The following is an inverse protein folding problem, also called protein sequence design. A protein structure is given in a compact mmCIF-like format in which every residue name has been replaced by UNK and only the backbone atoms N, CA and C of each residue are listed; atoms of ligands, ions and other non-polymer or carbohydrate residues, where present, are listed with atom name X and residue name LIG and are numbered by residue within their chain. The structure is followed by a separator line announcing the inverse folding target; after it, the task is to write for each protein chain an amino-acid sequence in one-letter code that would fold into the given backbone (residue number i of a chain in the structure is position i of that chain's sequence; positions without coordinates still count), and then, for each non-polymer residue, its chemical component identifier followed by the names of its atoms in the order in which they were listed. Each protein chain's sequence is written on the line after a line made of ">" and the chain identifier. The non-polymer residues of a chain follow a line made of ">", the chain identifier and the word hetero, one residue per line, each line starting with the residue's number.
data_IF_180658054622
#
_entry.id   IF_180658054622
#
_cell.length_a   1.000
_cell.length_b   1.000
_cell.length_c   1.000
_cell.angle_alpha   90.00
_cell.angle_beta   90.00
_cell.angle_gamma   90.00
#
_symmetry.space_group_name_H-M   'P 1'
#
loop_
_entity.id
_entity.type
_entity.pdbx_description
1 polymer ?
#
# COMPACT_ATOMS: atom_id res chain seq x y z
N UNK A 1 -6.85 51.89 6.83
CA UNK A 1 -5.67 51.78 7.69
C UNK A 1 -5.28 50.75 8.20
N UNK A 2 -3.72 49.90 8.23
CA UNK A 2 -2.83 50.23 7.82
C UNK A 2 -2.08 49.30 6.99
N UNK A 3 -1.81 50.18 6.22
CA UNK A 3 -0.41 49.46 5.44
C UNK A 3 0.97 49.20 6.15
N UNK A 4 1.43 48.07 5.27
CA UNK A 4 2.70 47.81 5.59
C UNK A 4 3.18 46.62 4.33
N UNK A 5 3.53 47.34 2.87
CA UNK A 5 4.46 47.75 2.27
C UNK A 5 4.97 46.09 2.06
N UNK A 6 4.91 45.82 0.54
CA UNK A 6 5.29 45.10 -0.74
C UNK A 6 7.02 45.49 -0.59
N UNK A 7 7.76 44.45 0.12
CA UNK A 7 9.14 44.30 -0.28
C UNK A 7 10.22 43.47 0.71
N UNK A 8 9.63 42.37 -0.26
CA UNK A 8 10.67 41.21 0.06
C UNK A 8 9.89 39.97 -0.37
N UNK A 9 9.81 39.83 -2.12
CA UNK A 9 9.04 38.83 -2.56
C UNK A 9 10.23 38.46 -4.02
N UNK A 10 11.31 38.70 -3.20
CA UNK A 10 12.07 38.23 -4.47
C UNK A 10 13.23 37.38 -3.67
N UNK A 11 13.76 35.98 -4.13
CA UNK A 11 14.30 35.57 -3.24
C UNK A 11 13.85 33.98 -2.13
N UNK A 12 12.82 33.46 -2.61
CA UNK A 12 12.55 31.70 -2.29
C UNK A 12 11.85 31.27 -3.73
N UNK A 13 12.54 31.47 -4.71
CA UNK A 13 12.07 29.88 -5.49
C UNK A 13 13.51 29.28 -5.95
N UNK A 14 13.82 28.56 -5.34
CA UNK A 14 14.69 27.22 -5.79
C UNK A 14 14.59 26.16 -4.29
N UNK A 15 13.92 25.44 -4.48
CA UNK A 15 14.14 23.98 -3.41
C UNK A 15 12.74 22.96 -3.91
N UNK A 16 12.46 22.83 -4.92
CA UNK A 16 11.33 21.53 -5.26
C UNK A 16 11.75 20.53 -4.95
N UNK A 17 11.96 20.19 -4.43
CA UNK A 17 11.29 19.07 -3.19
C UNK A 17 10.70 18.49 -2.54
N UNK A 18 9.58 17.91 -3.28
CA UNK A 18 8.11 18.01 -2.31
C UNK A 18 8.49 16.35 -1.78
N UNK A 19 8.13 16.26 -0.75
CA UNK A 19 7.90 15.12 0.17
C UNK A 19 6.71 14.58 0.09
N UNK A 20 5.88 13.73 -0.25
CA UNK A 20 4.54 13.57 0.73
C UNK A 20 4.18 11.96 1.23
N UNK A 21 3.88 12.27 2.18
CA UNK A 21 3.54 11.44 2.99
C UNK A 21 2.49 10.63 3.60
N UNK A 22 2.11 9.43 2.88
CA UNK A 22 0.49 8.60 3.37
C UNK A 22 0.62 7.55 4.28
N UNK A 23 -0.26 7.39 5.21
CA UNK A 23 -0.16 6.46 5.75
C UNK A 23 -1.34 5.54 5.56
N UNK A 24 -1.25 4.63 5.37
CA UNK A 24 -2.45 3.46 4.97
C UNK A 24 -2.79 3.19 6.28
N UNK A 25 -4.06 3.26 7.00
CA UNK A 25 -4.69 2.74 8.04
C UNK A 25 -5.92 1.85 7.01
N UNK A 26 -5.52 0.57 7.45
CA UNK A 26 -6.19 -0.68 6.80
C UNK A 26 -6.68 -1.61 8.01
N UNK A 27 -7.74 -1.93 8.34
CA UNK A 27 -8.14 -3.01 9.28
C UNK A 27 -7.80 -4.40 8.65
N UNK A 28 -7.72 -4.99 9.53
CA UNK A 28 -7.72 -6.45 9.52
C UNK A 28 -9.09 -7.22 10.67
N UNK A 29 -10.10 -7.42 9.80
CA UNK A 29 -10.95 -8.46 10.65
C UNK A 29 -10.22 -10.06 10.59
N UNK A 30 -10.04 -10.39 12.10
CA UNK A 30 -9.22 -11.97 11.75
C UNK A 30 -11.08 -12.31 12.06
N UNK A 31 -11.53 -13.11 11.06
CA UNK A 31 -12.91 -14.28 10.96
C UNK A 31 -12.10 -15.25 11.76
N UNK A 32 -12.68 -15.64 13.06
CA UNK A 32 -12.37 -16.77 13.31
C UNK A 32 -13.28 -18.15 12.79
N UNK A 33 -12.98 -19.00 12.24
CA UNK A 33 -13.76 -20.08 11.30
C UNK A 33 -13.07 -21.38 11.13
N UNK A 34 -13.20 -22.21 11.90
CA UNK A 34 -12.97 -23.35 12.06
C UNK A 34 -13.53 -24.44 10.59
N UNK A 35 -12.78 -24.85 9.63
CA UNK A 35 -13.56 -25.90 8.75
C UNK A 35 -12.57 -26.68 8.69
N UNK A 36 -12.98 -28.40 9.94
CA UNK A 36 -11.69 -29.32 9.19
C UNK A 36 -12.89 -30.20 8.57
N UNK A 37 -11.75 -31.21 7.52
CA UNK A 37 -12.29 -32.37 6.75
C UNK A 37 -12.40 -32.01 5.28
N UNK A 38 -12.15 -32.89 4.58
CA UNK A 38 -11.34 -34.23 3.95
C UNK A 38 -10.78 -34.15 2.87
N UNK A 39 -9.88 -34.91 2.12
CA UNK A 39 -9.99 -35.11 0.92
C UNK A 39 -8.58 -34.54 0.00
N UNK A 40 -7.66 -35.94 0.54
CA UNK A 40 -6.56 -36.36 -0.39
C UNK A 40 -6.32 -36.69 -1.13
N UNK A 41 -5.69 -36.55 -1.95
CA UNK A 41 -5.67 -37.15 -3.69
C UNK A 41 -3.36 -36.90 -3.54
N UNK A 42 -2.86 -37.78 -3.35
CA UNK A 42 -1.32 -37.76 -3.66
C UNK A 42 -0.74 -37.62 -5.59
N UNK A 43 -0.03 -36.72 -6.00
CA UNK A 43 0.38 -37.41 -7.45
C UNK A 43 1.85 -36.59 -7.01
N UNK A 44 3.08 -37.62 -6.78
CA UNK A 44 4.44 -37.31 -7.17
C UNK A 44 5.04 -37.16 -8.33
N UNK A 45 5.51 -36.27 -9.03
CA UNK A 45 6.81 -36.62 -10.28
C UNK A 45 8.09 -36.04 -9.60
N UNK A 46 8.50 -37.00 -9.61
CA UNK A 46 10.22 -37.26 -9.62
C UNK A 46 10.43 -36.74 -11.12
N UNK A 47 11.63 -36.39 -11.64
CA UNK A 47 12.48 -35.92 -12.35
C UNK A 47 13.87 -36.52 -12.05
N UNK A 48 14.66 -37.90 -12.79
CA UNK A 48 15.83 -38.24 -13.20
C UNK A 48 16.58 -37.17 -13.52
N UNK A 49 18.03 -36.74 -13.59
CA UNK A 49 19.08 -36.63 -14.37
C UNK A 49 19.97 -37.62 -14.35
N UNK A 50 20.72 -38.30 -15.65
CA UNK A 50 21.77 -39.07 -16.18
C UNK A 50 22.80 -38.28 -17.39
N UNK A 51 23.91 -38.36 -16.90
CA UNK A 51 24.79 -37.92 -18.42
C UNK A 51 25.53 -38.88 -19.26
N UNK A 52 25.89 -38.83 -20.04
CA UNK A 52 27.55 -38.78 -20.78
C UNK A 52 27.74 -38.67 -22.03
N UNK A 53 28.97 -38.31 -22.58
CA UNK A 53 30.23 -37.97 -23.47
C UNK A 53 31.01 -38.64 -24.03
N UNK A 54 31.80 -38.65 -25.74
CA UNK A 54 30.97 -38.22 -27.09
C UNK A 54 31.97 -39.48 -27.39
N UNK A 55 32.14 -39.05 -29.17
CA UNK A 55 33.32 -38.23 -29.33
C UNK A 55 33.41 -37.55 -31.09
N UNK A 56 34.39 -36.68 -31.11
CA UNK A 56 35.32 -36.41 -32.08
C UNK A 56 35.14 -36.82 -33.77
N UNK A 57 36.05 -35.78 -34.54
CA UNK A 57 36.98 -36.03 -35.86
C UNK A 57 35.95 -35.07 -36.93
N UNK A 58 36.85 -34.43 -37.86
CA UNK A 58 38.22 -33.67 -38.07
C UNK A 58 37.90 -32.77 -39.78
N UNK A 59 38.64 -31.89 -39.70
CA UNK A 59 39.43 -31.35 -41.09
C UNK A 59 39.01 -31.41 -42.42
N UNK A 60 39.23 -30.60 -43.60
CA UNK A 60 40.65 -29.74 -43.94
C UNK A 60 39.96 -28.39 -44.57
N UNK A 61 40.23 -27.97 -45.33
CA UNK A 61 40.18 -26.36 -45.59
C UNK A 61 40.08 -26.54 -47.71
N UNK A 62 39.72 -25.45 -48.28
CA UNK A 62 40.68 -24.53 -49.16
C UNK A 62 38.87 -23.58 -49.92
N UNK A 63 39.60 -22.77 -50.74
CA UNK A 63 38.90 -20.80 -50.60
C UNK A 63 37.82 -20.66 -51.79
N UNK A 64 37.30 -19.79 -51.81
CA UNK A 64 36.72 -19.30 -53.06
C UNK A 64 35.54 -18.22 -52.00
N UNK A 65 36.14 -16.96 -52.63
CA UNK A 65 35.40 -15.68 -52.12
C UNK A 65 34.54 -15.64 -52.85
N UNK A 66 33.17 -15.57 -52.65
CA UNK A 66 32.02 -14.99 -53.26
C UNK A 66 31.39 -13.98 -52.67
N UNK A 67 31.53 -12.54 -53.30
CA UNK A 67 30.77 -11.74 -52.74
C UNK A 67 28.95 -11.91 -53.59
N UNK A 68 27.96 -11.90 -52.97
CA UNK A 68 26.89 -11.38 -53.78
C UNK A 68 26.62 -9.85 -52.98
N UNK A 69 25.44 -9.40 -53.77
CA UNK A 69 25.40 -8.08 -54.36
C UNK A 69 24.84 -7.64 -52.72
N UNK A 70 24.85 -6.16 -52.48
CA UNK A 70 24.75 -5.83 -51.47
C UNK A 70 22.88 -5.16 -51.47
N UNK A 71 21.99 -5.86 -50.50
CA UNK A 71 21.00 -4.41 -50.63
C UNK A 71 21.20 -4.14 -48.71
N UNK A 72 21.08 -3.07 -48.88
CA UNK A 72 21.29 -1.84 -47.34
C UNK A 72 20.19 -2.44 -46.57
N UNK A 73 21.01 -2.42 -45.46
CA UNK A 73 20.91 -1.90 -44.11
C UNK A 73 21.75 -2.50 -42.68
N UNK A 74 22.75 -2.74 -43.02
CA UNK A 74 24.13 -3.00 -42.34
C UNK A 74 25.58 -2.36 -42.77
N UNK A 75 25.47 -1.35 -42.37
CA UNK A 75 26.81 -0.65 -42.44
C UNK A 75 28.34 -0.81 -41.24
N UNK A 76 28.82 -2.06 -41.61
CA UNK A 76 29.58 -2.80 -41.17
C UNK A 76 31.30 -1.57 -41.51
N UNK A 77 31.53 -0.64 -40.14
CA UNK A 77 32.91 -0.09 -40.47
C UNK A 77 34.08 -1.10 -39.91
N UNK A 78 34.95 -1.08 -40.22
CA UNK A 78 35.84 -1.78 -40.05
C UNK A 78 37.23 -0.69 -40.07
N UNK A 79 37.64 -1.05 -38.55
CA UNK A 79 38.67 -0.45 -38.12
C UNK A 79 40.22 -1.30 -38.37
N UNK A 80 40.95 -0.84 -39.18
CA UNK A 80 42.58 -1.38 -39.83
C UNK A 80 43.40 -0.21 -38.82
N UNK A 81 44.33 -0.57 -37.84
CA UNK A 81 45.02 -0.44 -37.41
C UNK A 81 46.48 -0.95 -37.51
N UNK A 82 47.35 -0.36 -38.06
CA UNK A 82 48.60 -0.21 -38.21
C UNK A 82 49.85 0.33 -37.00
N UNK A 83 49.91 -1.17 -36.09
CA UNK A 83 51.12 -0.56 -35.24
C UNK A 83 52.32 -0.40 -35.88
N UNK A 84 52.88 0.16 -36.37
CA UNK A 84 54.41 0.74 -36.82
C UNK A 84 55.23 -0.12 -35.68
N UNK A 85 56.13 -1.10 -35.45
CA UNK A 85 57.15 -1.73 -34.90
C UNK A 85 56.31 -2.88 -33.83
N UNK A 86 55.56 -4.17 -34.77
CA UNK A 86 55.90 -5.26 -34.63
C UNK A 86 56.15 -6.50 -35.13
N UNK A 87 57.36 -7.44 -34.71
CA UNK A 87 57.21 -8.65 -36.08
C UNK A 87 56.03 -9.84 -35.70
N UNK A 88 55.16 -10.07 -36.55
CA UNK A 88 54.31 -11.41 -37.03
C UNK A 88 53.08 -11.21 -35.66
N UNK A 89 52.43 -10.40 -36.55
CA UNK A 89 50.21 -11.26 -37.03
C UNK A 89 49.73 -11.33 -35.90
N UNK A 90 49.22 -10.15 -35.49
CA UNK A 90 47.88 -10.50 -33.98
C UNK A 90 46.74 -9.43 -35.11
N UNK A 91 45.84 -10.35 -35.08
CA UNK A 91 44.42 -9.18 -35.20
C UNK A 91 43.83 -9.09 -34.37
N UNK A 92 42.79 -8.07 -33.86
CA UNK A 92 42.04 -7.80 -32.56
C UNK A 92 40.62 -7.74 -33.29
N UNK A 93 39.83 -8.53 -33.21
CA UNK A 93 38.38 -8.55 -33.25
C UNK A 93 37.82 -7.90 -32.04
N UNK A 94 37.06 -7.05 -31.98
CA UNK A 94 36.10 -6.60 -31.30
C UNK A 94 34.98 -6.35 -32.00
N UNK A 95 33.92 -6.98 -31.32
CA UNK A 95 32.41 -7.22 -32.00
C UNK A 95 31.68 -6.51 -30.82
N UNK A 96 31.28 -5.22 -31.34
CA UNK A 96 30.23 -4.75 -30.68
C UNK A 96 28.63 -4.41 -31.15
N UNK A 97 28.19 -5.09 -31.28
CA UNK A 97 26.35 -4.76 -31.98
C UNK A 97 26.07 -3.89 -31.18
N UNK A 98 25.65 -2.69 -31.48
CA UNK A 98 24.73 -1.35 -31.12
C UNK A 98 23.56 -1.54 -32.16
N UNK A 99 22.75 -1.59 -31.22
CA UNK A 99 21.04 -1.39 -32.49
C UNK A 99 20.74 0.29 -32.36
N UNK A 100 20.57 0.76 -33.21
CA UNK A 100 20.46 2.05 -33.46
C UNK A 100 18.73 2.42 -33.44
N UNK A 101 17.60 2.78 -33.39
CA UNK A 101 16.41 2.81 -33.77
C UNK A 101 16.48 4.05 -34.85
N UNK A 102 15.70 4.38 -35.90
CA UNK A 102 16.14 5.35 -37.13
C UNK A 102 15.09 6.72 -36.82
N UNK A 103 15.35 7.52 -35.98
CA UNK A 103 15.15 8.95 -36.73
C UNK A 103 15.76 9.64 -35.90
N UNK A 104 17.13 10.19 -36.40
CA UNK A 104 17.76 11.85 -36.23
C UNK A 104 18.52 12.09 -38.07
N UNK A 105 17.88 12.88 -38.82
CA UNK A 105 18.89 13.38 -39.37
C UNK A 105 20.40 14.18 -38.78
N UNK A 106 21.65 13.62 -38.88
CA UNK A 106 22.04 14.77 -38.26
C UNK A 106 23.23 15.22 -39.59
N UNK A 107 23.04 16.39 -39.35
CA UNK A 107 24.55 17.16 -40.64
C UNK A 107 25.69 16.79 -40.08
N UNK A 108 26.95 16.77 -40.56
CA UNK A 108 28.21 16.89 -39.65
C UNK A 108 28.91 17.89 -40.54
N UNK A 109 29.29 19.12 -39.87
CA UNK A 109 29.91 19.99 -40.71
C UNK A 109 31.49 19.95 -40.15
N UNK A 110 32.46 19.69 -41.00
CA UNK A 110 33.74 19.55 -40.89
C UNK A 110 34.34 21.08 -41.64
N UNK A 111 34.78 21.83 -40.33
CA UNK A 111 36.20 22.68 -40.31
C UNK A 111 37.28 21.67 -40.54
N UNK A 112 38.04 22.36 -41.65
CA UNK A 112 39.60 21.81 -41.75
C UNK A 112 39.66 23.09 -41.81
N UNK A 113 41.22 23.49 -40.52
CA UNK A 113 41.64 24.07 -40.55
C UNK A 113 43.92 23.87 -40.31
N UNK A 114 43.79 23.84 -41.76
CA UNK A 114 44.96 23.09 -41.63
C UNK A 114 46.49 24.17 -41.01
N UNK A 115 46.93 23.59 -40.44
CA UNK A 115 48.35 24.07 -40.22
C UNK A 115 48.75 23.32 -38.70
N UNK A 116 49.61 22.08 -39.19
CA UNK A 116 50.54 21.39 -38.20
C UNK A 116 49.86 20.40 -37.13
N UNK A 117 49.66 19.45 -37.86
CA UNK A 117 49.56 17.91 -36.31
C UNK A 117 49.33 17.89 -35.52
N UNK A 118 47.83 18.26 -34.74
CA UNK A 118 47.38 18.01 -34.11
C UNK A 118 45.73 18.27 -34.04
N UNK A 119 44.96 17.23 -34.72
CA UNK A 119 43.11 17.02 -34.67
C UNK A 119 42.72 16.60 -33.07
N UNK A 120 42.62 18.36 -32.63
CA UNK A 120 41.85 18.35 -31.92
C UNK A 120 40.58 17.92 -32.26
N UNK A 121 39.68 17.13 -32.29
CA UNK A 121 38.07 16.72 -32.17
C UNK A 121 36.97 17.17 -30.87
N UNK A 122 36.49 18.44 -31.03
CA UNK A 122 35.70 19.44 -30.24
C UNK A 122 34.65 18.47 -30.60
N UNK A 123 33.68 17.53 -30.05
CA UNK A 123 32.69 17.27 -29.96
C UNK A 123 31.47 17.73 -29.12
N UNK A 124 30.76 18.96 -29.65
CA UNK A 124 29.85 19.53 -28.87
C UNK A 124 29.06 19.45 -29.14
N UNK A 125 28.29 18.04 -28.14
CA UNK A 125 26.98 17.63 -27.74
C UNK A 125 25.99 18.67 -27.60
N UNK A 126 24.97 18.42 -28.69
CA UNK A 126 23.69 19.73 -28.67
C UNK A 126 23.13 18.18 -28.57
N UNK A 127 22.74 17.94 -27.77
CA UNK A 127 21.59 17.40 -27.43
C UNK A 127 21.28 16.48 -26.32
N UNK A 128 21.35 17.56 -24.94
CA UNK A 128 20.58 16.89 -23.67
C UNK A 128 19.19 16.52 -23.81
N UNK A 129 19.15 15.20 -24.16
CA UNK A 129 17.80 14.90 -23.89
C UNK A 129 17.48 15.36 -22.48
N UNK A 130 16.62 15.73 -21.15
CA UNK A 130 16.61 15.67 -20.32
C UNK A 130 16.24 14.51 -19.46
N UNK A 131 17.17 13.78 -18.52
CA UNK A 131 17.16 12.68 -18.22
C UNK A 131 15.93 12.67 -17.32
N UNK A 132 14.83 11.66 -17.45
CA UNK A 132 13.52 11.33 -17.20
C UNK A 132 13.66 11.50 -15.27
N UNK A 133 12.84 12.57 -15.22
CA UNK A 133 12.58 12.23 -13.83
C UNK A 133 12.06 11.26 -13.38
N UNK A 134 12.46 11.29 -11.58
CA UNK A 134 12.83 9.74 -10.90
C UNK A 134 11.46 10.73 -9.46
N UNK A 135 10.82 9.36 -9.67
CA UNK A 135 9.53 9.46 -8.58
C UNK A 135 9.91 7.61 -7.89
N UNK A 136 10.68 7.77 -6.53
CA UNK A 136 10.37 6.96 -5.60
C UNK A 136 9.23 6.54 -5.06
N UNK A 137 8.57 5.15 -4.82
CA UNK A 137 7.77 5.27 -3.89
C UNK A 137 8.23 4.35 -3.13
N UNK A 138 8.23 4.69 -1.89
CA UNK A 138 8.44 3.60 -0.63
C UNK A 138 7.34 2.68 0.19
N UNK A 139 6.69 1.08 -0.59
CA UNK A 139 6.09 1.02 -0.32
C UNK A 139 4.68 0.74 -1.44
N UNK A 140 4.32 -0.51 -1.60
CA UNK A 140 3.57 -1.07 -2.99
C UNK A 140 2.01 -1.16 -1.98
N UNK A 141 1.81 -0.83 -1.02
CA UNK A 141 0.59 -0.39 -0.38
C UNK A 141 -1.18 0.19 -1.42
N UNK A 142 -1.87 0.04 -0.92
CA UNK A 142 -2.71 0.72 -1.54
C UNK A 142 -2.33 2.56 -1.97
N UNK A 143 -2.20 3.06 -0.98
CA UNK A 143 -1.56 4.60 -1.47
C UNK A 143 -0.23 4.52 -2.06
N UNK A 144 0.49 3.44 -2.10
CA UNK A 144 1.89 3.66 -3.03
C UNK A 144 1.70 3.05 -4.68
N UNK A 145 1.10 2.16 -4.81
CA UNK A 145 0.18 1.66 -6.26
C UNK A 145 -0.06 2.78 -6.85
N UNK A 146 -1.54 3.27 -6.14
CA UNK A 146 -2.50 4.42 -6.37
C UNK A 146 -1.64 5.49 -6.84
N UNK A 147 -0.61 6.57 -6.12
CA UNK A 147 -0.04 7.04 -5.91
C UNK A 147 0.93 7.24 -7.26
N UNK A 148 1.61 5.77 -7.49
CA UNK A 148 2.37 5.73 -8.46
C UNK A 148 1.59 5.46 -9.83
N UNK A 149 0.08 5.38 -10.23
CA UNK A 149 -0.52 4.85 -11.05
C UNK A 149 -1.80 6.38 -11.50
N UNK A 150 -1.68 7.08 -10.71
CA UNK A 150 -1.67 8.88 -10.92
C UNK A 150 -0.77 9.75 -11.16
N UNK A 151 0.32 9.20 -10.45
CA UNK A 151 1.86 9.85 -11.17
C UNK A 151 2.26 10.18 -12.48
N UNK A 152 2.02 8.68 -13.21
CA UNK A 152 2.15 8.53 -14.32
C UNK A 152 1.18 8.99 -14.88
N UNK A 153 -0.30 9.07 -14.97
CA UNK A 153 -1.44 9.53 -15.34
C UNK A 153 -1.20 11.42 -15.34
N UNK A 154 -0.63 11.73 -14.62
CA UNK A 154 -0.58 13.37 -14.48
C UNK A 154 0.54 13.72 -15.38
N UNK A 155 1.77 12.82 -14.97
CA UNK A 155 3.15 13.17 -15.88
C UNK A 155 3.59 11.79 -16.66
N UNK A 156 3.23 11.20 -17.93
CA UNK A 156 3.18 9.83 -18.54
C UNK A 156 4.82 9.57 -18.89
N UNK A 157 5.40 10.62 -18.90
CA UNK A 157 7.15 10.63 -19.22
C UNK A 157 7.97 10.67 -17.52
N UNK A 158 7.32 11.12 -16.87
CA UNK A 158 7.76 10.42 -15.35
C UNK A 158 8.31 8.97 -15.12
N UNK A 159 9.87 8.83 -14.77
CA UNK A 159 9.84 7.59 -14.23
C UNK A 159 9.30 6.98 -13.30
N UNK A 160 8.77 5.92 -12.64
CA UNK A 160 8.11 5.90 -11.39
C UNK A 160 8.63 4.17 -11.24
N UNK A 161 9.33 3.89 -9.57
CA UNK A 161 9.89 2.62 -9.36
C UNK A 161 8.88 2.92 -7.94
N UNK A 162 8.72 1.68 -7.74
CA UNK A 162 7.19 1.60 -6.69
C UNK A 162 8.40 0.45 -5.72
N UNK A 163 9.40 0.39 -4.64
CA UNK A 163 9.75 -0.48 -4.06
C UNK A 163 8.72 -0.99 -2.64
N UNK A 164 8.69 -2.06 -3.06
CA UNK A 164 7.78 -3.26 -1.97
C UNK A 164 8.64 -4.18 -0.94
N UNK A 165 8.60 -4.22 0.39
CA UNK A 165 9.36 -5.43 1.19
C UNK A 165 8.61 -6.74 0.68
N UNK A 166 7.75 -7.00 0.65
CA UNK A 166 6.66 -8.02 0.38
C UNK A 166 5.79 -8.58 -0.55
N UNK A 167 4.75 -8.95 -0.72
CA UNK A 167 3.99 -8.64 -1.99
C UNK A 167 3.26 -7.61 -1.92
N UNK A 168 2.62 -6.90 -3.04
CA UNK A 168 2.38 -5.49 -2.80
C UNK A 168 0.70 -6.11 -2.91
N UNK A 169 0.18 -4.85 -2.08
CA UNK A 169 -1.02 -5.20 -1.79
C UNK A 169 -1.89 -6.11 -1.36
N UNK A 170 -0.76 -6.69 -0.06
CA UNK A 170 -1.01 -7.84 0.82
C UNK A 170 -2.16 -7.43 1.84
N UNK A 171 -2.38 -6.62 2.67
CA UNK A 171 -3.20 -5.24 3.00
C UNK A 171 -4.76 -5.20 2.33
N UNK A 172 -4.81 -4.99 1.35
CA UNK A 172 -5.86 -4.84 0.35
C UNK A 172 -6.48 -6.31 -0.16
N UNK A 173 -5.89 -7.40 0.12
CA UNK A 173 -6.31 -8.72 0.15
C UNK A 173 -6.77 -9.40 1.07
N UNK A 174 -6.52 -8.87 2.44
CA UNK A 174 -7.09 -9.21 3.35
C UNK A 174 -8.55 -8.55 3.92
N UNK A 175 -8.34 -7.35 3.61
CA UNK A 175 -8.77 -6.21 3.98
C UNK A 175 -10.90 -6.57 3.69
N UNK A 176 -11.96 -6.03 5.08
CA UNK A 176 -12.67 -6.76 4.46
C UNK A 176 -13.25 -7.86 4.74
N UNK A 177 -12.46 -9.01 4.57
CA UNK A 177 -12.93 -9.73 4.91
C UNK A 177 -12.36 -10.83 3.52
N UNK A 178 -11.25 -10.71 2.94
CA UNK A 178 -11.07 -10.65 1.52
C UNK A 178 -11.36 -9.81 0.01
N UNK A 179 -12.91 -9.22 0.60
CA UNK A 179 -13.76 -8.57 0.19
C UNK A 179 -13.20 -7.35 -0.41
N UNK A 180 -12.32 -6.71 0.46
CA UNK A 180 -11.68 -5.18 0.04
C UNK A 180 -12.82 -3.93 0.10
N UNK A 181 -13.50 -3.68 1.14
CA UNK A 181 -13.98 -2.25 1.55
C UNK A 181 -12.93 -1.13 1.13
N UNK A 182 -13.40 -0.58 0.04
CA UNK A 182 -12.62 -0.22 -0.91
C UNK A 182 -12.86 1.42 -0.56
N UNK A 183 -14.00 1.98 -0.13
CA UNK A 183 -14.10 3.39 0.00
C UNK A 183 -15.57 3.66 0.80
N UNK A 184 -16.13 4.77 1.31
CA UNK A 184 -17.51 5.05 2.13
C UNK A 184 -18.48 5.47 0.79
N UNK A 185 -19.62 4.62 0.67
CA UNK A 185 -20.60 5.59 -0.39
C UNK A 185 -22.07 6.35 0.58
N UNK A 186 -21.75 6.39 1.98
CA UNK A 186 -22.36 7.65 2.27
C UNK A 186 -22.11 8.68 2.42
N UNK A 187 -20.64 9.08 1.77
CA UNK A 187 -20.21 10.14 2.27
C UNK A 187 -20.07 10.99 1.04
N UNK A 188 -20.80 12.18 0.58
CA UNK A 188 -20.62 13.23 -0.39
C UNK A 188 -20.47 14.27 -0.18
N UNK A 189 -20.38 14.16 1.33
CA UNK A 189 -19.89 15.64 2.26
C UNK A 189 -18.52 15.04 3.06
N UNK A 190 -17.96 15.22 2.70
CA UNK A 190 -16.25 15.84 2.84
C UNK A 190 -16.03 15.87 4.61
N UNK A 191 -17.09 17.54 4.89
CA UNK A 191 -17.07 17.32 6.30
C UNK A 191 -17.48 16.03 7.43
N UNK A 192 -18.68 15.44 6.96
CA UNK A 192 -19.60 14.57 7.76
C UNK A 192 -18.44 13.14 7.57
N UNK A 193 -17.44 12.69 6.53
CA UNK A 193 -16.69 11.65 6.03
C UNK A 193 -15.40 12.04 7.37
N UNK A 194 -14.92 13.47 7.65
CA UNK A 194 -14.08 13.75 8.50
C UNK A 194 -14.20 13.24 10.01
N UNK A 195 -15.31 13.58 9.97
CA UNK A 195 -16.33 13.30 11.44
C UNK A 195 -15.52 11.62 11.76
N UNK A 196 -15.23 11.16 11.15
CA UNK A 196 -15.06 9.64 11.73
C UNK A 196 -13.64 9.20 11.77
N UNK A 197 -12.48 10.40 11.49
CA UNK A 197 -11.35 10.19 11.15
C UNK A 197 -11.11 10.34 12.96
N UNK A 198 -10.69 10.11 14.10
CA UNK A 198 -10.51 10.67 15.32
C UNK A 198 -9.06 11.50 15.63
N UNK A 199 -8.08 10.78 14.37
CA UNK A 199 -6.85 11.04 14.13
C UNK A 199 -7.08 11.52 12.68
N UNK A 200 -6.92 12.42 12.15
CA UNK A 200 -7.02 12.83 10.73
C UNK A 200 -8.35 13.54 10.05
N UNK A 201 -8.62 13.78 11.14
CA UNK A 201 -10.06 14.80 11.21
C UNK A 201 -9.93 16.51 9.94
N UNK A 202 -8.57 16.85 10.58
CA UNK A 202 -8.34 18.34 10.16
C UNK A 202 -8.03 18.18 8.74
N UNK A 203 -7.35 16.87 8.56
CA UNK A 203 -6.63 17.17 7.06
C UNK A 203 -7.43 16.34 6.10
N UNK A 204 -8.94 15.66 6.55
CA UNK A 204 -9.93 14.78 5.51
C UNK A 204 -10.97 16.15 5.38
N UNK A 205 -10.67 17.39 6.65
CA UNK A 205 -11.52 18.44 5.53
C UNK A 205 -11.14 19.35 4.86
N UNK A 206 -9.82 19.26 4.30
CA UNK A 206 -9.42 19.87 3.24
C UNK A 206 -8.73 19.68 1.81
N UNK A 207 -7.79 19.96 1.41
CA UNK A 207 -7.57 19.38 -0.06
C UNK A 207 -7.50 18.01 -0.71
N UNK A 208 -7.36 17.02 0.57
CA UNK A 208 -6.93 15.88 -0.49
C UNK A 208 -8.39 15.46 -0.58
N UNK A 209 -9.93 15.73 0.19
CA UNK A 209 -10.81 15.10 -1.07
C UNK A 209 -11.53 16.18 -1.77
N UNK A 210 -10.73 17.34 -1.89
CA UNK A 210 -11.69 18.00 -3.09
C UNK A 210 -10.77 17.79 -4.85
N UNK A 211 -9.70 17.28 -3.95
CA UNK A 211 -8.92 16.57 -5.10
C UNK A 211 -9.11 14.90 -5.62
N UNK A 212 -9.71 13.84 -4.80
CA UNK A 212 -9.67 12.88 -4.86
C UNK A 212 -10.98 12.74 -3.85
N UNK A 213 -11.97 12.20 -3.96
CA UNK A 213 -12.36 11.61 -2.63
C UNK A 213 -13.06 10.14 -3.02
N UNK A 214 -14.24 9.99 -2.55
CA UNK A 214 -15.29 8.36 -2.07
C UNK A 214 -15.62 7.93 -3.78
N UNK A 215 -16.45 9.66 -4.21
CA UNK A 215 -17.19 9.40 -5.20
C UNK A 215 -16.30 9.15 -6.35
N UNK A 216 -15.10 9.74 -6.36
CA UNK A 216 -14.14 9.58 -7.49
C UNK A 216 -13.51 8.56 -7.37
N UNK A 217 -13.07 7.89 -6.27
CA UNK A 217 -12.50 6.54 -6.25
C UNK A 217 -13.52 5.26 -6.85
N UNK A 218 -14.69 5.83 -6.22
CA UNK A 218 -15.50 5.08 -6.78
C UNK A 218 -15.65 4.82 -8.21
N UNK A 219 -15.90 6.19 -9.12
CA UNK A 219 -15.71 6.29 -9.96
C UNK A 219 -14.78 6.13 -10.82
N UNK A 220 -13.39 5.99 -10.39
CA UNK A 220 -12.24 5.61 -11.01
C UNK A 220 -12.07 4.41 -10.99
N UNK A 221 -12.63 3.15 -10.09
CA UNK A 221 -12.58 1.54 -10.66
C UNK A 221 -13.64 1.45 -11.15
N UNK A 222 -14.80 1.98 -11.28
CA UNK A 222 -15.84 1.55 -12.23
C UNK A 222 -15.34 2.02 -13.64
N UNK A 223 -14.84 2.96 -14.03
CA UNK A 223 -14.20 3.43 -15.40
C UNK A 223 -12.58 2.17 -16.00
N UNK A 224 -12.26 1.74 -14.81
CA UNK A 224 -11.13 0.31 -14.96
C UNK A 224 -11.74 -0.45 -14.52
N UNK A 225 -13.61 -1.18 -15.35
CA UNK A 225 -13.79 -2.46 -15.13
C UNK A 225 -14.35 -3.22 -14.15
N UNK A 226 -13.89 -2.70 -12.69
CA UNK A 226 -14.62 -2.84 -11.61
C UNK A 226 -15.80 -2.28 -10.55
N UNK A 227 -16.92 -2.74 -11.31
CA UNK A 227 -18.41 -2.54 -10.79
C UNK A 227 -18.13 -2.63 -8.97
N UNK A 228 -18.81 -1.82 -8.53
CA UNK A 228 -18.83 -1.32 -7.33
C UNK A 228 -20.31 -1.53 -6.62
N UNK A 229 -20.63 -2.07 -5.53
CA UNK A 229 -21.96 -1.89 -4.81
C UNK A 229 -21.76 -1.48 -3.43
N UNK A 230 -22.29 -0.61 -2.28
CA UNK A 230 -22.98 -0.07 -1.79
C UNK A 230 -23.77 -1.23 -0.34
N UNK A 231 -22.82 -1.25 0.62
CA UNK A 231 -23.86 -1.99 2.09
C UNK A 231 -24.87 -1.21 2.32
N UNK A 232 -25.54 -1.20 2.87
CA UNK A 232 -26.31 -0.70 4.18
C UNK A 232 -26.14 0.16 5.22
N UNK A 233 -24.29 0.15 5.25
CA UNK A 233 -23.92 0.95 6.58
C UNK A 233 -23.09 1.59 5.62
N UNK A 234 -22.90 1.60 4.40
CA UNK A 234 -21.82 2.60 3.62
C UNK A 234 -20.55 1.99 3.09
N UNK A 235 -20.68 1.05 3.06
CA UNK A 235 -19.34 0.49 2.91
C UNK A 235 -19.53 -0.09 1.41
N UNK A 236 -18.35 0.21 0.98
CA UNK A 236 -18.57 0.11 -0.66
C UNK A 236 -17.13 -1.31 -1.22
N UNK A 237 -17.83 -2.25 -1.63
CA UNK A 237 -17.75 -3.64 -1.78
C UNK A 237 -17.42 -3.80 -3.72
N UNK A 238 -16.57 -4.61 -3.84
CA UNK A 238 -16.35 -4.77 -5.77
C UNK A 238 -17.76 -5.60 -5.68
N UNK A 239 -18.07 -6.00 -6.91
CA UNK A 239 -19.42 -7.09 -7.11
C UNK A 239 -19.21 -8.13 -7.13
N UNK A 240 -18.17 -8.39 -7.34
CA UNK A 240 -17.46 -9.49 -7.13
C UNK A 240 -17.36 -10.36 -5.51
N UNK A 241 -17.33 -9.28 -4.70
CA UNK A 241 -16.94 -9.43 -3.64
C UNK A 241 -15.70 -10.30 -3.27
N UNK A 242 -14.70 -9.95 -4.03
CA UNK A 242 -13.13 -10.18 -3.92
C UNK A 242 -12.75 -9.55 -4.00
N UNK A 243 -11.36 -9.18 -2.80
CA UNK A 243 -10.39 -8.24 -3.31
C UNK A 243 -9.27 -8.45 -4.26
N UNK A 244 -9.29 -9.20 -5.16
CA UNK A 244 -8.35 -9.87 -6.25
C UNK A 244 -9.17 -9.33 -7.37
N UNK A 245 -10.72 -8.87 -7.44
CA UNK A 245 -10.80 -7.41 -8.49
C UNK A 245 -9.95 -6.62 -8.39
N UNK A 246 -9.87 -5.78 -7.13
CA UNK A 246 -9.37 -4.37 -7.08
C UNK A 246 -8.03 -4.82 -7.10
N UNK A 247 -7.13 -5.44 -6.81
CA UNK A 247 -5.74 -5.66 -6.74
C UNK A 247 -5.28 -6.27 -8.23
N UNK A 248 -5.80 -7.11 -9.25
CA UNK A 248 -5.41 -7.39 -10.23
C UNK A 248 -5.65 -5.60 -11.35
N UNK A 249 -6.76 -4.98 -11.18
CA UNK A 249 -7.37 -3.78 -12.06
C UNK A 249 -6.02 -2.94 -11.26
N UNK A 250 -5.22 -2.55 -10.09
CA UNK A 250 -4.43 -1.51 -9.96
C UNK A 250 -3.21 -2.12 -10.24
N UNK A 251 -3.18 -3.11 -10.34
CA UNK A 251 -1.72 -4.22 -11.17
C UNK A 251 -1.33 -4.33 -12.60
N UNK A 252 -2.89 -3.81 -13.30
CA UNK A 252 -2.99 -4.06 -14.33
C UNK A 252 -2.84 -2.62 -15.01
N UNK A 253 -3.44 -1.24 -14.34
CA UNK A 253 -3.09 0.07 -14.37
C UNK A 253 -1.76 0.13 -14.52
N UNK A 254 -0.95 -0.43 -12.96
CA UNK A 254 0.19 0.74 -13.22
C UNK A 254 1.49 -0.27 -14.32
N UNK A 255 1.16 -1.97 -14.36
CA UNK A 255 1.92 -2.04 -15.66
C UNK A 255 1.65 -1.85 -16.67
N UNK A 256 0.24 -1.05 -16.94
CA UNK A 256 -0.25 -0.61 -18.06
C UNK A 256 0.75 1.01 -18.81
N UNK A 257 0.78 1.60 -17.42
CA UNK A 257 1.07 2.84 -17.26
C UNK A 257 2.62 2.79 -17.28
N UNK A 258 3.11 1.92 -17.67
CA UNK A 258 4.95 1.92 -17.19
C UNK A 258 5.38 1.54 -15.84
N UNK A 259 4.78 1.65 -14.66
CA UNK A 259 5.12 1.80 -13.07
C UNK A 259 6.07 0.58 -13.10
N UNK A 260 7.00 0.89 -12.64
CA UNK A 260 8.30 -0.28 -12.38
C UNK A 260 7.75 -1.15 -11.21
N UNK A 261 8.19 -2.09 -10.37
CA UNK A 261 7.56 -2.31 -9.61
C UNK A 261 8.90 -3.37 -9.10
N UNK A 262 9.42 -2.82 -8.35
CA UNK A 262 10.51 -4.24 -7.19
C UNK A 262 10.34 -4.39 -6.12
N UNK A 263 9.55 -5.80 -5.36
CA UNK A 263 9.37 -6.65 -4.55
C UNK A 263 10.70 -6.61 -3.95
N UNK A 264 10.48 -7.54 -2.60
CA UNK A 264 11.73 -8.09 -1.52
C UNK A 264 12.81 -7.24 -1.55
N UNK A 265 12.48 -5.54 -1.89
CA UNK A 265 13.82 -4.54 -1.54
C UNK A 265 12.61 -3.44 -0.56
N UNK A 266 13.45 -2.54 0.24
CA UNK A 266 13.35 -1.97 1.46
C UNK A 266 14.06 -0.79 1.04
N UNK A 267 13.44 0.29 0.84
CA UNK A 267 14.06 1.99 1.28
C UNK A 267 14.31 1.94 2.70
N UNK A 268 15.61 1.92 3.66
CA UNK A 268 16.21 2.28 4.80
C UNK A 268 16.77 3.42 4.40
N UNK A 269 17.36 3.85 4.07
CA UNK A 269 17.48 5.31 4.05
C UNK A 269 17.44 6.41 2.89
N UNK A 270 17.07 7.65 3.60
CA UNK A 270 16.21 8.96 2.77
C UNK A 270 17.44 9.94 2.90
N UNK A 271 18.00 10.62 2.39
CA UNK A 271 18.64 12.12 2.55
C UNK A 271 18.46 12.92 1.61
N UNK A 272 18.31 14.11 2.02
CA UNK A 272 17.78 15.16 0.76
C UNK A 272 19.20 16.14 0.60
N UNK A 273 20.06 15.92 -0.83
CA UNK A 273 21.32 16.68 -0.92
C UNK A 273 20.94 16.96 -2.53
N UNK A 274 21.17 18.57 -3.21
CA UNK A 274 21.01 19.60 -3.72
C UNK A 274 19.39 19.23 -4.71
N UNK A 275 18.41 19.77 -4.14
CA UNK A 275 17.16 19.45 -4.56
C UNK A 275 16.68 18.09 -4.62
N UNK A 276 17.78 16.74 -4.99
CA UNK A 276 17.27 15.55 -5.30
C UNK A 276 17.17 14.90 -3.67
N UNK A 277 16.67 13.07 -3.63
CA UNK A 277 17.01 12.23 -2.66
C UNK A 277 17.72 11.05 -3.09
N UNK A 278 18.36 11.33 -2.19
CA UNK A 278 19.35 9.80 -2.22
C UNK A 278 18.87 8.76 -1.56
N UNK A 279 18.54 7.95 -1.84
CA UNK A 279 17.93 6.51 -1.67
C UNK A 279 18.78 5.13 -1.17
N UNK A 280 18.92 5.01 -0.15
CA UNK A 280 19.54 3.64 0.63
C UNK A 280 18.51 2.57 0.32
N UNK A 281 18.49 1.66 -0.87
CA UNK A 281 17.98 0.30 -1.14
C UNK A 281 18.01 -0.95 -0.77
N UNK A 282 17.61 -1.76 0.34
CA UNK A 282 18.46 -2.78 0.44
C UNK A 282 17.14 -4.10 -0.07
N UNK A 283 18.18 -5.26 -0.62
CA UNK A 283 17.81 -6.35 -0.86
C UNK A 283 17.24 -6.81 0.24
N UNK A 284 15.87 -7.93 0.59
CA UNK A 284 16.12 -8.76 1.34
C UNK A 284 17.22 -10.15 1.09
N UNK A 285 17.64 -10.60 2.39
CA UNK A 285 18.84 -11.54 1.93
C UNK A 285 19.80 -10.33 1.91
N UNK A 286 20.21 -9.49 1.16
CA UNK A 286 21.94 -8.95 1.76
C UNK A 286 21.96 -7.72 2.54
N UNK A 287 23.11 -7.44 2.93
CA UNK A 287 23.24 -6.31 3.72
C UNK A 287 24.20 -5.50 2.89
N UNK A 288 23.81 -5.54 1.69
CA UNK A 288 24.58 -4.23 1.05
C UNK A 288 23.36 -3.05 0.53
N UNK A 289 23.42 -2.00 0.27
CA UNK A 289 22.70 -1.06 -0.04
C UNK A 289 22.80 -0.52 -1.58
N UNK A 290 22.30 -0.57 -2.10
CA UNK A 290 21.82 -0.10 -3.78
C UNK A 290 21.49 1.48 -3.26
N UNK A 291 22.12 2.41 -4.15
CA UNK A 291 21.93 3.84 -3.68
C UNK A 291 20.96 4.18 -5.33
N UNK A 292 19.86 4.78 -4.86
CA UNK A 292 19.38 5.42 -5.98
C UNK A 292 19.03 6.67 -5.82
N UNK A 293 18.96 7.82 -6.83
CA UNK A 293 18.83 9.40 -7.05
C UNK A 293 17.68 9.42 -7.77
N UNK A 294 16.34 9.82 -6.73
CA UNK A 294 15.33 10.43 -7.14
C UNK A 294 15.04 12.12 -6.92
N UNK A 295 14.39 12.41 -7.62
CA UNK A 295 13.71 13.84 -8.17
C UNK A 295 12.85 14.13 -7.34
N UNK A 296 11.86 13.03 -6.73
CA UNK A 296 10.75 12.63 -5.83
C UNK A 296 11.03 11.48 -5.32
N UNK A 297 9.94 11.50 -4.08
CA UNK A 297 9.71 10.72 -3.00
C UNK A 297 8.25 10.06 -2.30
N UNK A 298 7.63 9.70 -2.74
CA UNK A 298 6.37 9.39 -2.04
C UNK A 298 6.70 8.16 -0.70
N UNK A 299 6.65 8.48 0.23
CA UNK A 299 6.06 7.38 1.55
C UNK A 299 5.36 7.03 1.90
N UNK A 300 4.86 5.64 1.62
CA UNK A 300 4.01 5.03 1.17
C UNK A 300 3.84 3.83 1.89
N UNK A 301 4.90 3.26 3.19
CA UNK A 301 4.91 2.11 3.96
C UNK A 301 3.97 1.49 4.95
N UNK A 302 3.01 2.07 4.91
CA UNK A 302 1.51 1.84 5.87
C UNK A 302 1.68 1.94 6.97
N UNK A 303 1.71 1.06 7.87
CA UNK A 303 2.04 1.26 9.60
C UNK A 303 3.32 0.57 9.56
N UNK A 304 4.25 0.56 8.85
CA UNK A 304 5.51 0.02 8.84
C UNK A 304 6.44 1.05 9.88
N UNK A 305 7.55 0.37 10.49
CA UNK A 305 8.13 2.12 11.48
C UNK A 305 9.06 2.08 10.25
N UNK A 306 9.80 1.40 9.39
CA UNK A 306 10.14 2.20 8.46
C UNK A 306 10.26 3.41 7.79
N UNK A 307 8.53 3.91 7.48
CA UNK A 307 8.00 4.77 6.72
C UNK A 307 8.41 5.52 8.16
N UNK A 308 8.08 5.65 9.36
CA UNK A 308 8.47 6.76 10.31
C UNK A 308 10.30 7.30 10.44
N UNK A 309 10.69 5.72 10.64
CA UNK A 309 12.40 6.35 10.20
C UNK A 309 12.52 7.07 9.17
N UNK A 310 12.54 6.70 7.84
CA UNK A 310 12.45 7.65 6.32
C UNK A 310 12.33 9.08 6.76
N UNK A 311 11.04 9.35 7.23
CA UNK A 311 10.96 10.64 7.70
C UNK A 311 11.54 11.18 8.73
N UNK A 312 11.91 10.68 9.89
CA UNK A 312 12.47 11.06 10.54
C UNK A 312 13.72 11.61 10.00
N UNK A 313 14.48 11.05 8.82
CA UNK A 313 15.79 11.07 8.71
C UNK A 313 15.73 12.26 7.42
N UNK A 314 14.62 12.36 7.00
CA UNK A 314 14.43 13.82 6.15
C UNK A 314 13.84 15.16 7.23
N UNK A 315 13.86 15.12 8.45
CA UNK A 315 13.68 16.11 9.01
C UNK A 315 12.47 16.10 9.86
N UNK A 316 11.33 15.25 9.68
CA UNK A 316 10.23 15.32 10.02
C UNK A 316 9.92 15.35 11.54
N UNK A 317 8.76 15.62 12.42
CA UNK A 317 8.65 15.04 13.42
C UNK A 317 7.34 14.47 12.99
N UNK A 318 7.61 13.03 13.76
CA UNK A 318 6.48 11.46 14.27
C UNK A 318 5.73 12.12 15.19
N UNK A 319 4.47 11.92 15.25
CA UNK A 319 3.56 11.69 16.30
C UNK A 319 3.72 10.13 16.92
N UNK A 320 4.12 9.73 18.01
CA UNK A 320 3.68 8.03 18.15
C UNK A 320 2.77 7.29 17.98
N UNK A 321 3.00 6.25 17.36
CA UNK A 321 1.67 5.78 16.86
C UNK A 321 1.09 4.71 18.22
N UNK A 322 -0.03 4.71 18.54
CA UNK A 322 -0.59 3.71 19.13
C UNK A 322 -1.83 2.85 18.37
N UNK A 323 -1.94 1.36 19.25
CA UNK A 323 -2.92 0.60 18.27
C UNK A 323 -4.28 1.36 18.91
N UNK A 324 -4.87 1.11 17.60
CA UNK A 324 -6.55 1.37 17.27
C UNK A 324 -7.07 0.63 16.40
N UNK A 325 -8.17 0.22 16.51
CA UNK A 325 -9.81 -0.99 15.87
C UNK A 325 -8.97 -2.02 16.08
N UNK A 326 -9.13 -2.42 17.15
CA UNK A 326 -8.64 -3.51 17.92
C UNK A 326 -9.86 -4.14 18.96
N UNK A 327 -9.66 -5.55 19.10
CA UNK A 327 -10.78 -6.29 20.34
C UNK A 327 -10.42 -5.59 21.59
N UNK A 328 -11.66 -5.90 22.64
CA UNK A 328 -11.35 -5.36 23.73
C UNK A 328 -11.30 -7.26 24.82
N UNK A 329 -10.29 -7.31 25.02
CA UNK A 329 -9.86 -8.18 26.25
C UNK A 329 -10.66 -8.05 27.34
N UNK A 330 -11.54 -9.23 27.82
CA UNK A 330 -12.26 -9.35 28.82
C UNK A 330 -11.92 -10.62 29.95
N UNK A 331 -11.99 -10.31 31.25
CA UNK A 331 -11.61 -11.13 32.37
C UNK A 331 -12.98 -12.23 32.69
N UNK A 332 -14.03 -11.57 32.40
CA UNK A 332 -15.57 -12.48 32.50
C UNK A 332 -15.28 -13.99 31.81
N UNK A 333 -15.38 -14.60 32.97
CA UNK A 333 -15.77 -16.11 32.06
C UNK A 333 -16.94 -16.34 31.75
N UNK A 334 -17.78 -15.88 32.05
CA UNK A 334 -19.36 -16.50 31.66
C UNK A 334 -19.61 -15.82 30.01
N UNK A 335 -18.72 -14.15 29.82
CA UNK A 335 -18.95 -13.73 28.61
C UNK A 335 -18.40 -14.65 27.59
N UNK A 336 -17.03 -15.19 28.15
CA UNK A 336 -16.46 -15.93 26.75
C UNK A 336 -17.46 -17.75 26.42
N UNK A 337 -18.33 -18.26 27.45
CA UNK A 337 -19.32 -19.03 27.18
C UNK A 337 -20.46 -18.52 26.22
N UNK A 338 -20.41 -17.26 25.84
CA UNK A 338 -21.17 -16.42 24.16
C UNK A 338 -20.10 -16.52 23.67
N UNK A 339 -19.46 -17.03 23.56
CA UNK A 339 -18.52 -17.09 22.08
C UNK A 339 -18.99 -17.17 21.06
N UNK A 340 -19.15 -16.39 19.69
CA UNK A 340 -19.76 -16.30 18.26
C UNK A 340 -20.99 -15.86 18.68
N UNK A 341 -21.65 -15.41 19.24
CA UNK A 341 -23.38 -14.81 19.72
C UNK A 341 -22.60 -13.38 18.86
N UNK A 342 -23.81 -12.87 18.45
CA UNK A 342 -23.74 -11.35 17.64
C UNK A 342 -25.04 -10.95 17.88
N UNK A 343 -24.41 -9.48 18.34
CA UNK A 343 -25.49 -8.32 18.30
C UNK A 343 -25.68 -7.46 17.17
N UNK A 344 -26.97 -7.62 16.84
CA UNK A 344 -27.01 -6.53 15.43
C UNK A 344 -26.95 -4.94 15.64
N UNK A 345 -27.23 -4.62 17.12
CA UNK A 345 -26.91 -3.09 17.92
C UNK A 345 -26.77 -3.62 18.83
N UNK A 346 -25.96 -2.69 19.75
CA UNK A 346 -25.72 -2.29 20.96
C UNK A 346 -25.74 -0.95 21.30
N UNK A 347 -25.48 -0.66 22.47
CA UNK A 347 -25.14 1.01 22.72
C UNK A 347 -23.79 0.77 23.71
N UNK A 348 -22.37 0.33 23.28
CA UNK A 348 -21.30 0.15 24.37
C UNK A 348 -20.88 1.52 24.78
N UNK A 349 -20.30 1.77 26.17
CA UNK A 349 -19.76 3.02 26.46
C UNK A 349 -18.26 2.32 27.16
N UNK A 350 -17.86 3.45 26.50
CA UNK A 350 -16.26 3.35 27.57
C UNK A 350 -15.82 4.20 28.86
N UNK A 351 -15.24 3.32 29.89
CA UNK A 351 -14.82 4.08 31.14
C UNK A 351 -13.45 3.93 31.28
N UNK A 352 -12.52 5.04 31.85
CA UNK A 352 -11.32 5.22 32.02
C UNK A 352 -11.43 5.89 33.04
N UNK A 353 -10.77 5.50 33.97
CA UNK A 353 -10.00 6.09 35.41
C UNK A 353 -9.90 7.57 35.22
N UNK A 354 -9.11 7.84 34.69
CA UNK A 354 -8.49 9.07 34.31
C UNK A 354 -8.83 9.90 33.19
N UNK A 355 -10.14 9.61 32.83
CA UNK A 355 -10.62 10.54 31.75
C UNK A 355 -12.35 10.92 32.32
N UNK A 356 -12.14 11.86 31.72
CA UNK A 356 -13.58 13.03 32.13
C UNK A 356 -14.82 11.90 31.84
N UNK A 357 -15.72 12.00 32.61
CA UNK A 357 -16.70 10.53 32.52
C UNK A 357 -17.95 10.72 31.53
N UNK A 358 -17.97 12.04 30.56
CA UNK A 358 -18.97 12.25 29.43
C UNK A 358 -18.20 13.35 28.12
N UNK A 359 -17.17 12.31 27.62
CA UNK A 359 -17.05 12.06 26.29
C UNK A 359 -17.22 11.00 25.83
N UNK A 360 -18.75 12.08 24.95
CA UNK A 360 -19.78 11.42 23.81
C UNK A 360 -19.13 10.51 22.63
N UNK A 361 -17.76 10.59 22.22
CA UNK A 361 -17.12 10.00 21.21
C UNK A 361 -17.00 8.75 22.14
N UNK A 362 -16.42 7.95 23.47
CA UNK A 362 -16.57 6.70 24.09
C UNK A 362 -17.88 6.41 24.51
N UNK A 363 -18.85 6.46 23.46
CA UNK A 363 -20.31 5.98 23.26
C UNK A 363 -20.57 5.65 21.89
N UNK A 364 -20.78 4.17 21.35
CA UNK A 364 -20.52 4.41 20.10
C UNK A 364 -21.87 3.20 20.08
N UNK A 365 -22.99 2.86 19.16
CA UNK A 365 -23.38 2.49 18.94
C UNK A 365 -23.52 1.41 17.51
N UNK A 366 -23.88 0.16 17.22
CA UNK A 366 -23.67 -0.89 16.29
C UNK A 366 -23.52 -1.97 16.61
N UNK A 367 -22.83 -2.84 15.53
CA UNK A 367 -22.78 -4.63 15.73
C UNK A 367 -21.80 -4.71 17.11
N UNK A 368 -22.01 -5.68 17.19
CA UNK A 368 -21.17 -6.45 18.55
C UNK A 368 -20.76 -8.16 18.33
N UNK A 369 -19.67 -8.32 18.35
CA UNK A 369 -19.46 -10.08 18.59
C UNK A 369 -18.64 -10.37 20.10
N UNK A 370 -19.33 -11.22 20.35
CA UNK A 370 -18.57 -11.85 21.81
C UNK A 370 -17.50 -12.98 20.93
N UNK A 371 -16.03 -12.84 21.56
CA UNK A 371 -15.38 -13.94 21.49
C UNK A 371 -14.98 -14.49 22.51
N UNK A 372 -14.00 -15.96 22.17
CA UNK A 372 -13.74 -16.40 23.31
C UNK A 372 -12.73 -15.90 24.41
N UNK A 373 -12.15 -14.92 23.81
CA UNK A 373 -11.37 -13.65 24.63
C UNK A 373 -11.76 -12.50 24.94
N UNK A 374 -13.01 -11.91 24.70
CA UNK A 374 -14.21 -10.58 24.72
C UNK A 374 -14.39 -10.10 23.40
N UNK A 375 -14.84 -8.84 23.62
CA UNK A 375 -15.60 -8.22 22.75
C UNK A 375 -14.85 -7.56 21.38
N UNK A 376 -15.70 -7.56 20.51
CA UNK A 376 -15.12 -7.57 19.09
C UNK A 376 -16.17 -7.10 18.21
N UNK A 377 -16.16 -6.46 17.31
CA UNK A 377 -17.13 -5.84 16.03
C UNK A 377 -17.20 -4.61 16.08
N UNK A 378 -17.78 -4.27 15.11
CA UNK A 378 -17.54 -2.67 14.93
C UNK A 378 -17.73 -1.31 15.98
N UNK A 379 -18.62 -2.19 17.04
CA UNK A 379 -19.06 -0.80 18.24
C UNK A 379 -18.20 -0.51 18.69
N UNK A 380 -16.92 -2.16 19.25
CA UNK A 380 -15.61 -1.61 19.74
C UNK A 380 -14.67 -1.55 19.16
N UNK A 381 -14.35 -1.67 18.04
CA UNK A 381 -13.54 -1.41 17.07
C UNK A 381 -13.40 -0.24 16.91
N UNK A 382 -14.84 0.57 17.07
CA UNK A 382 -14.86 2.09 16.73
C UNK A 382 -13.96 2.62 18.21
N UNK A 383 -15.02 1.99 19.27
CA UNK A 383 -14.47 2.80 20.98
C UNK A 383 -13.07 2.61 20.48
N UNK A 384 -12.18 1.75 20.75
CA UNK A 384 -10.78 1.61 20.62
C UNK A 384 -10.14 2.80 19.79
N UNK A 385 -10.87 2.88 18.26
CA UNK A 385 -10.12 4.24 17.60
C UNK A 385 -10.40 5.12 18.44
N UNK A 386 -11.75 5.78 18.72
CA UNK A 386 -11.74 6.80 19.39
C UNK A 386 -10.86 6.99 20.70
N UNK A 387 -11.11 6.00 21.50
CA UNK A 387 -10.20 6.09 22.84
C UNK A 387 -8.42 5.85 22.94
N UNK A 388 -8.19 5.54 21.85
CA UNK A 388 -6.92 4.82 21.15
C UNK A 388 -5.71 5.58 22.62
N UNK A 389 -5.76 6.88 22.32
CA UNK A 389 -4.54 7.84 23.33
C UNK A 389 -4.84 7.48 24.62
N UNK A 390 -6.16 7.19 25.10
CA UNK A 390 -6.53 7.63 26.90
C UNK A 390 -6.58 6.27 27.41
N UNK A 391 -6.60 4.88 26.30
CA UNK A 391 -6.73 3.70 26.49
C UNK A 391 -5.21 3.79 27.00
N UNK A 392 -4.16 3.92 25.74
CA UNK A 392 -2.57 4.04 25.85
C UNK A 392 -2.27 5.00 27.06
N UNK A 393 -2.50 5.79 27.38
CA UNK A 393 -2.37 6.42 28.59
C UNK A 393 -3.03 5.63 30.40
N UNK A 394 -3.65 5.00 30.09
CA UNK A 394 -4.58 4.13 31.00
C UNK A 394 -4.16 2.69 31.17
N UNK A 395 -2.94 2.45 30.41
CA UNK A 395 -2.39 1.16 30.34
C UNK A 395 -3.10 0.09 29.88
N UNK A 396 -4.19 0.43 28.96
CA UNK A 396 -5.37 -0.68 28.65
C UNK A 396 -6.51 -0.92 29.38
N UNK A 397 -6.19 -0.41 30.36
CA UNK A 397 -7.68 -0.72 31.83
C UNK A 397 -8.40 0.29 31.68
N UNK A 398 -9.84 -0.37 31.24
CA UNK A 398 -11.25 0.24 31.59
C UNK A 398 -11.91 -0.27 31.79
N UNK A 399 -13.33 -0.03 31.74
CA UNK A 399 -14.79 -0.82 32.09
C UNK A 399 -15.46 -0.47 30.76
N UNK A 400 -15.65 -1.05 29.92
CA UNK A 400 -16.73 -1.13 29.06
C UNK A 400 -18.56 -1.80 29.48
N UNK A 401 -19.42 -0.38 29.28
CA UNK A 401 -21.00 -0.75 30.01
C UNK A 401 -20.96 -0.86 28.38
N UNK A 402 -22.68 -2.28 28.44
CA UNK A 402 -23.04 -2.74 26.77
C UNK A 402 -24.15 -2.32 27.46
N UNK A 403 -24.79 -1.41 27.26
CA UNK A 403 -26.40 -1.76 26.90
C UNK A 403 -26.96 -2.51 25.29
N UNK A 404 -27.46 -3.77 25.71
CA UNK A 404 -27.68 -4.99 24.67
C UNK A 404 -29.30 -4.69 23.95
N UNK A 405 -29.89 -3.89 24.49
CA UNK A 405 -31.66 -3.21 23.87
C UNK A 405 -31.18 -1.58 24.24
N UNK A 406 -30.95 -1.11 23.82
CA UNK A 406 -30.66 0.32 23.49
C UNK A 406 -32.10 1.24 23.06
N UNK A 407 -32.65 0.21 22.23
CA UNK A 407 -33.92 1.07 21.48
C UNK A 407 -35.28 1.11 22.38
N UNK A 408 -35.26 0.28 23.84
CA UNK A 408 -35.75 -0.05 24.81
C UNK A 408 -35.86 0.92 25.74
N UNK A 409 -36.68 1.27 26.37
CA UNK A 409 -36.67 1.98 27.99
C UNK A 409 -36.26 1.06 29.01
N UNK A 410 -35.77 0.77 30.02
CA UNK A 410 -35.70 -0.17 31.04
C UNK A 410 -37.13 -0.56 31.84
N UNK A 411 -38.10 0.45 31.39
CA UNK A 411 -39.54 -0.14 32.02
C UNK A 411 -40.19 -0.73 31.40
N UNK A 412 -39.99 -0.71 29.98
CA UNK A 412 -40.30 -1.39 28.92
C UNK A 412 -39.93 -2.98 28.75
N UNK A 413 -38.52 -3.10 29.05
CA UNK A 413 -37.84 -4.06 28.97
C UNK A 413 -38.45 -4.92 30.30
N UNK A 414 -38.19 -4.17 31.16
CA UNK A 414 -38.70 -5.12 32.54
C UNK A 414 -40.14 -5.26 32.75
N UNK A 415 -41.11 -4.75 31.95
CA UNK A 415 -42.17 -4.68 31.34
C UNK A 415 -42.70 -6.57 30.63
N UNK A 416 -41.48 -6.44 30.16
CA UNK A 416 -41.90 -7.64 28.65
C UNK A 416 -41.02 -8.81 29.47
N UNK A 417 -39.96 -8.39 30.16
CA UNK A 417 -39.68 -9.63 31.51
C UNK A 417 -40.09 -10.53 32.45
N UNK A 418 -41.00 -9.31 32.97
CA UNK A 418 -41.91 -10.13 33.69
C UNK A 418 -42.88 -10.42 32.94
N UNK A 419 -43.68 -10.10 32.17
CA UNK A 419 -45.25 -10.82 31.48
C UNK A 419 -44.58 -12.21 30.60
N UNK A 420 -42.91 -12.02 30.19
CA UNK A 420 -42.45 -13.58 29.76
C UNK A 420 -42.41 -14.59 31.35
N UNK A 421 -42.16 -13.87 32.31
CA UNK A 421 -42.12 -14.73 33.54
C UNK A 421 -43.41 -15.38 34.11
N UNK A 422 -44.30 -15.02 33.93
CA UNK A 422 -45.74 -15.13 34.25
C UNK A 422 -46.08 -16.08 33.36
N UNK A 423 -45.76 -16.19 32.37
CA UNK A 423 -46.17 -16.86 30.71
C UNK A 423 -45.54 -18.25 30.65
N UNK A 424 -44.54 -17.96 31.16
CA UNK A 424 -43.29 -19.77 30.93
C UNK A 424 -43.48 -20.24 32.86
N UNK A 425 -44.01 -19.84 33.87
CA UNK A 425 -43.89 -19.96 34.89
C UNK A 425 -44.78 -21.12 35.07
N UNK A 426 -45.71 -21.50 34.28
CA UNK A 426 -46.01 -23.13 34.30
C UNK A 426 -45.02 -23.85 33.71
N UNK A 427 -43.97 -23.54 32.72
CA UNK A 427 -43.14 -24.52 32.12
C UNK A 427 -42.07 -24.49 32.82
N UNK A 428 -41.58 -23.70 33.67
CA UNK A 428 -40.39 -23.54 34.65
C UNK A 428 -40.44 -24.65 36.10
N UNK A 429 -41.83 -25.09 36.73
CA UNK A 429 -41.97 -25.90 37.06
C UNK A 429 -41.36 -27.25 36.86
N UNK A 430 -41.46 -27.42 35.56
CA UNK A 430 -41.01 -28.89 35.24
C UNK A 430 -39.26 -28.77 34.78
N UNK A 431 -38.66 -27.49 34.74
CA UNK A 431 -37.69 -27.94 34.05
C UNK A 431 -36.52 -26.86 35.37
N UNK A 432 -37.21 -26.46 36.10
CA UNK A 432 -36.48 -26.27 37.70
C UNK A 432 -36.11 -27.39 38.35
N UNK A 433 -36.42 -28.61 38.00
CA UNK A 433 -35.34 -29.90 38.48
C UNK A 433 -33.89 -29.80 37.64
N UNK A 434 -34.02 -29.22 36.48
CA UNK A 434 -32.44 -29.51 36.39
C UNK A 434 -31.64 -27.98 35.55
N UNK A 435 -31.47 -27.39 35.99
CA UNK A 435 -30.69 -26.19 36.07
C UNK A 435 -31.13 -24.59 36.75
N UNK A 436 -30.28 -24.38 38.38
CA UNK A 436 -30.12 -22.94 38.81
C UNK A 436 -30.34 -22.00 37.62
N UNK A 437 -31.78 -21.47 37.90
CA UNK A 437 -31.36 -20.58 36.85
C UNK A 437 -31.87 -19.02 37.02
N UNK A 438 -31.28 -18.90 38.53
CA UNK A 438 -31.00 -17.73 39.09
C UNK A 438 -29.72 -16.74 38.68
N UNK A 439 -28.64 -17.16 38.13
CA UNK A 439 -27.20 -16.24 38.25
C UNK A 439 -27.22 -16.00 36.66
N UNK A 440 -28.18 -15.90 35.53
CA UNK A 440 -28.48 -15.27 34.42
C UNK A 440 -29.39 -14.07 34.23
N UNK A 441 -29.18 -13.58 35.14
CA UNK A 441 -30.35 -12.37 34.92
C UNK A 441 -29.70 -11.07 35.50
N UNK A 442 -28.71 -10.77 36.21
CA UNK A 442 -28.81 -9.40 36.62
C UNK A 442 -27.62 -8.83 35.97
N UNK A 443 -26.98 -9.92 34.60
CA UNK A 443 -25.91 -8.86 33.87
C UNK A 443 -25.88 -8.57 32.41
N UNK A 444 -27.83 -8.08 32.37
CA UNK A 444 -27.68 -7.48 30.99
C UNK A 444 -27.98 -5.56 31.39
#
# INVERSE_FOLDING_TARGET
>A
MCHLSDRQASDVISNRTMCIVYTDVMTTCSFAGNLTAEGSVHARHELHFDPLSPPLWGFVCHPRVWLPPLNSHDAQIFYHYRHSNSPKGQYLFLNSQCSIAPKTFMGILFYVFGFIGVSICVVIFSGWQRSEELLVVAGGGAAGVYGAIRAKTVAPQLSVLVIEKAKPLSKVKISGGGRCNVTNGHCTDNMVLAENYPRGHKEFRGSFFEMHGPVDTMSWFTDHGVELKVEEDGRVFPVSNSSSSIIDCLMSEAKGKGVVMQTKKVVKTASANDGKFLLGIEKNASSSLEYVEADYLLIASGSSSQGYSLASQLGHSVVDPVPSLFTFKTADSQLAELSGVTFPKVKAKLILENVKRNIQQFTQVGPMLVTHWGLSGPVILRLSAWGARDLFSSGYKGIVMVDFMPDLHIEDVKSILSRHKHQFAVCLKLVASFVNFYDFFFLL
#
